data_IF_804379787477
#
_entry.id   IF_804379787477
#
_cell.length_a   1.000
_cell.length_b   1.000
_cell.length_c   1.000
_cell.angle_alpha   90.00
_cell.angle_beta   90.00
_cell.angle_gamma   90.00
#
_symmetry.space_group_name_H-M   'P 1'
#
loop_
_entity.id
_entity.type
_entity.pdbx_description
1 polymer ?
#
# COMPACT_ATOMS: atom_id res chain seq x y z
N UNK A 1 41.93 -38.88 35.63
CA UNK A 1 41.76 -40.06 36.49
C UNK A 1 41.60 -40.13 37.77
N UNK A 2 40.17 -40.71 37.98
CA UNK A 2 39.92 -41.14 39.39
C UNK A 2 40.54 -42.41 39.98
N UNK A 3 41.27 -42.29 41.27
CA UNK A 3 41.67 -43.61 41.78
C UNK A 3 41.32 -43.21 43.19
N UNK A 4 40.44 -44.33 43.68
CA UNK A 4 40.20 -44.26 45.11
C UNK A 4 39.01 -43.12 45.29
N UNK A 5 38.11 -42.87 44.44
CA UNK A 5 37.05 -41.38 44.48
C UNK A 5 37.84 -40.27 44.41
N UNK A 6 39.18 -39.65 44.40
CA UNK A 6 39.98 -38.69 44.38
C UNK A 6 39.78 -38.46 42.77
N UNK A 7 40.26 -37.60 42.24
CA UNK A 7 40.59 -36.59 40.65
C UNK A 7 42.06 -36.76 40.79
N UNK A 8 42.92 -37.33 40.37
CA UNK A 8 44.12 -37.41 39.51
C UNK A 8 44.26 -36.75 38.47
N UNK A 9 44.96 -35.76 38.39
CA UNK A 9 44.92 -34.95 36.87
C UNK A 9 46.57 -35.22 36.86
N UNK A 10 46.92 -35.99 35.68
CA UNK A 10 48.12 -36.03 34.75
C UNK A 10 48.32 -36.37 33.61
N UNK A 11 49.54 -36.35 32.64
CA UNK A 11 49.78 -36.08 31.62
C UNK A 11 49.71 -37.84 31.17
N UNK A 12 48.43 -38.14 29.86
CA UNK A 12 48.09 -39.90 29.62
C UNK A 12 49.48 -39.84 29.35
N UNK A 13 50.56 -39.44 29.19
CA UNK A 13 51.92 -40.35 28.92
C UNK A 13 52.73 -40.60 29.82
N UNK A 14 52.44 -40.96 31.11
CA UNK A 14 52.32 -41.53 32.29
C UNK A 14 51.45 -42.71 32.44
N UNK A 15 50.99 -42.99 31.71
CA UNK A 15 50.11 -44.37 31.90
C UNK A 15 50.59 -45.28 30.59
N UNK A 16 51.02 -46.54 30.94
CA UNK A 16 51.15 -47.11 29.84
C UNK A 16 50.29 -47.87 29.31
N UNK A 17 50.16 -48.20 27.68
CA UNK A 17 48.72 -48.72 27.38
C UNK A 17 48.82 -50.23 27.34
N UNK A 18 47.89 -51.13 27.03
CA UNK A 18 48.04 -52.89 27.51
C UNK A 18 49.06 -53.07 26.40
N UNK A 19 49.17 -52.68 25.21
CA UNK A 19 50.04 -53.25 23.80
C UNK A 19 51.88 -52.70 24.68
N UNK A 20 52.12 -51.84 25.30
CA UNK A 20 53.22 -51.39 25.67
C UNK A 20 53.44 -52.10 26.88
N UNK A 21 52.77 -52.28 27.94
CA UNK A 21 52.95 -53.29 29.03
C UNK A 21 52.88 -54.97 28.76
N UNK A 22 52.44 -55.29 27.43
CA UNK A 22 52.45 -56.89 27.09
C UNK A 22 54.01 -56.53 26.68
N UNK A 23 54.40 -55.85 25.81
CA UNK A 23 55.96 -55.42 25.17
C UNK A 23 56.67 -55.86 25.80
N UNK A 24 56.54 -54.47 26.84
CA UNK A 24 57.29 -54.64 28.15
C UNK A 24 57.75 -55.86 28.97
N UNK A 25 56.56 -56.23 29.26
CA UNK A 25 56.37 -57.53 29.97
C UNK A 25 57.30 -59.05 29.56
N UNK A 26 57.15 -58.82 28.02
CA UNK A 26 58.14 -59.78 27.37
C UNK A 26 59.66 -59.35 27.41
N UNK A 27 60.03 -58.51 26.91
CA UNK A 27 61.48 -57.83 27.54
C UNK A 27 61.58 -58.24 28.88
N UNK A 28 60.47 -58.19 30.25
CA UNK A 28 61.83 -58.61 31.27
C UNK A 28 61.47 -59.82 31.57
N UNK A 29 60.51 -60.93 31.14
CA UNK A 29 60.04 -62.02 30.94
C UNK A 29 61.75 -63.01 30.51
N UNK A 30 61.91 -62.26 29.01
CA UNK A 30 63.26 -62.92 28.14
C UNK A 30 64.39 -62.89 29.05
N UNK A 31 64.53 -61.21 29.62
CA UNK A 31 65.82 -60.66 30.10
C UNK A 31 65.78 -61.92 31.40
N UNK A 32 65.22 -62.78 32.09
CA UNK A 32 64.94 -64.17 33.05
C UNK A 32 65.60 -65.20 32.76
N UNK A 33 65.00 -65.09 31.70
CA UNK A 33 64.76 -66.91 31.16
C UNK A 33 66.20 -66.96 30.30
N UNK A 34 66.60 -66.26 29.50
CA UNK A 34 67.95 -66.17 28.65
C UNK A 34 67.47 -66.67 27.21
N UNK A 35 66.29 -67.27 26.80
CA UNK A 35 66.36 -68.00 25.71
C UNK A 35 64.62 -67.74 25.74
N UNK A 36 64.30 -66.90 24.42
CA UNK A 36 63.34 -66.38 24.16
C UNK A 36 62.20 -68.15 23.64
N UNK A 37 62.50 -68.80 23.30
CA UNK A 37 62.02 -70.26 22.78
C UNK A 37 61.82 -71.19 23.87
N UNK A 38 62.12 -70.93 25.03
CA UNK A 38 62.35 -72.16 26.04
C UNK A 38 60.27 -72.21 26.56
N UNK A 39 60.27 -73.40 26.56
CA UNK A 39 58.52 -73.77 27.12
C UNK A 39 58.57 -72.65 28.51
N UNK A 40 59.35 -72.52 29.48
CA UNK A 40 59.09 -71.58 31.12
C UNK A 40 58.91 -70.30 30.70
N UNK A 41 59.49 -69.34 29.44
CA UNK A 41 59.68 -68.69 28.97
C UNK A 41 58.37 -68.09 28.38
N UNK A 42 57.86 -68.67 27.76
CA UNK A 42 55.88 -68.89 26.80
C UNK A 42 55.27 -68.82 27.57
N UNK A 43 55.24 -69.98 28.43
CA UNK A 43 54.49 -70.31 29.63
C UNK A 43 54.51 -68.91 30.48
N UNK A 44 55.37 -68.08 30.74
CA UNK A 44 55.79 -66.90 31.57
C UNK A 44 54.86 -65.96 31.00
N UNK A 45 55.12 -65.91 30.29
CA UNK A 45 54.24 -64.96 28.83
C UNK A 45 53.19 -65.14 29.05
N UNK A 46 52.42 -66.21 28.72
CA UNK A 46 51.13 -66.60 28.41
C UNK A 46 50.42 -66.20 29.73
N UNK A 47 50.68 -66.78 30.90
CA UNK A 47 50.56 -66.29 32.40
C UNK A 47 50.41 -65.11 32.49
N UNK A 48 51.32 -64.35 32.62
CA UNK A 48 51.34 -63.28 33.06
C UNK A 48 49.96 -62.16 32.27
N UNK A 49 49.73 -62.31 30.62
CA UNK A 49 48.91 -61.73 29.96
C UNK A 49 47.82 -62.26 30.15
N UNK A 50 47.45 -63.34 30.79
CA UNK A 50 46.22 -63.76 30.85
C UNK A 50 45.78 -63.32 32.18
N UNK A 51 46.53 -62.84 33.25
CA UNK A 51 45.94 -61.83 34.29
C UNK A 51 46.22 -60.36 34.30
N UNK A 52 46.98 -59.97 33.05
CA UNK A 52 47.10 -58.73 32.99
C UNK A 52 46.06 -58.00 32.23
N UNK A 53 45.36 -57.32 33.32
CA UNK A 53 43.80 -56.31 33.11
C UNK A 53 44.54 -55.01 32.89
N UNK A 54 43.75 -53.76 32.16
CA UNK A 54 43.55 -52.74 32.81
C UNK A 54 43.01 -52.04 33.68
N UNK A 55 44.18 -51.76 35.06
CA UNK A 55 43.93 -50.92 35.88
C UNK A 55 43.04 -49.31 35.92
N UNK A 56 43.08 -48.97 34.63
CA UNK A 56 42.60 -47.76 34.24
C UNK A 56 41.56 -47.82 33.02
N UNK A 57 40.06 -47.57 32.90
CA UNK A 57 39.36 -47.68 32.09
C UNK A 57 38.75 -46.24 31.64
N UNK A 58 38.59 -45.64 30.35
CA UNK A 58 38.20 -44.53 29.76
C UNK A 58 36.70 -44.99 30.41
N UNK A 59 36.58 -43.92 31.27
CA UNK A 59 34.54 -43.80 31.26
C UNK A 59 33.98 -43.04 30.84
N UNK A 60 33.20 -42.97 29.54
CA UNK A 60 32.60 -42.73 28.51
C UNK A 60 31.51 -41.32 29.26
N UNK A 61 30.95 -42.49 29.88
CA UNK A 61 29.48 -41.32 30.56
C UNK A 61 30.07 -40.02 31.21
N UNK A 62 31.09 -40.95 32.10
CA UNK A 62 31.39 -39.28 33.24
C UNK A 62 32.49 -38.38 32.70
N UNK A 63 33.09 -38.70 31.21
CA UNK A 63 33.74 -37.86 30.59
C UNK A 63 33.10 -36.98 29.87
N UNK A 64 32.06 -37.08 29.24
CA UNK A 64 30.61 -37.05 28.54
C UNK A 64 29.89 -35.58 29.65
N UNK A 65 30.00 -36.18 30.31
CA UNK A 65 29.23 -35.43 31.83
C UNK A 65 30.23 -34.17 32.35
N UNK A 66 31.58 -34.72 32.38
CA UNK A 66 32.40 -33.96 32.48
C UNK A 66 32.63 -32.63 31.59
N UNK A 67 32.41 -33.20 30.39
CA UNK A 67 33.03 -32.30 29.37
C UNK A 67 31.53 -30.76 29.16
N UNK A 68 30.18 -31.65 29.50
CA UNK A 68 29.25 -30.74 29.58
C UNK A 68 29.09 -29.88 31.12
N UNK A 69 29.21 -30.16 32.13
CA UNK A 69 29.79 -29.34 33.33
C UNK A 69 30.91 -28.40 32.98
N UNK A 70 31.64 -28.62 32.44
CA UNK A 70 32.91 -27.88 31.83
C UNK A 70 32.41 -26.56 30.83
N UNK A 71 31.71 -27.05 29.97
CA UNK A 71 31.09 -26.14 28.73
C UNK A 71 29.58 -25.07 29.73
N UNK A 72 28.95 -25.74 30.34
CA UNK A 72 28.00 -25.40 31.09
C UNK A 72 28.65 -24.17 32.22
N UNK A 73 29.93 -24.32 32.48
CA UNK A 73 30.56 -23.17 33.06
C UNK A 73 31.05 -22.10 32.33
N UNK A 74 30.93 -22.28 31.33
CA UNK A 74 31.56 -21.37 30.61
C UNK A 74 30.00 -19.95 30.62
N UNK A 75 30.87 -18.90 30.70
CA UNK A 75 29.41 -17.60 31.01
C UNK A 75 29.49 -18.08 29.14
N UNK A 76 28.37 -17.71 29.02
CA UNK A 76 27.95 -17.12 27.38
C UNK A 76 27.60 -15.85 27.62
N UNK A 77 28.10 -14.97 28.38
CA UNK A 77 27.41 -14.08 28.77
C UNK A 77 29.54 -12.92 28.90
N UNK A 78 29.73 -11.87 27.77
CA UNK A 78 30.94 -11.15 28.17
C UNK A 78 30.33 -10.12 28.57
N UNK A 79 30.30 -9.29 29.86
CA UNK A 79 29.56 -8.65 30.84
C UNK A 79 28.30 -8.26 30.24
N UNK A 80 28.08 -6.77 30.96
CA UNK A 80 26.43 -6.74 31.12
C UNK A 80 25.89 -5.48 30.28
N UNK A 81 25.18 -5.34 29.53
CA UNK A 81 24.55 -3.82 29.26
C UNK A 81 23.58 -3.42 30.08
N UNK A 82 23.86 -2.28 30.35
CA UNK A 82 22.41 -1.65 31.76
C UNK A 82 21.62 -0.74 30.47
N UNK A 83 20.24 -1.12 31.43
CA UNK A 83 18.95 -0.59 30.86
C UNK A 83 18.91 0.97 30.22
N UNK A 84 18.98 1.50 29.30
CA UNK A 84 19.16 3.23 28.53
C UNK A 84 20.64 3.30 28.48
N UNK A 85 21.25 2.08 28.80
CA UNK A 85 22.83 2.29 28.33
C UNK A 85 23.36 2.44 26.97
N UNK A 86 23.77 3.88 26.17
CA UNK A 86 23.97 3.65 25.52
C UNK A 86 25.06 2.70 24.46
N UNK A 87 25.12 1.98 23.83
CA UNK A 87 25.88 1.08 23.20
C UNK A 87 26.48 1.69 21.76
N UNK A 88 26.22 2.56 21.64
CA UNK A 88 26.72 2.99 19.93
C UNK A 88 25.95 4.60 19.74
N UNK A 89 26.80 5.50 19.67
CA UNK A 89 26.50 6.97 19.09
C UNK A 89 26.35 6.88 17.55
N UNK A 90 25.45 7.94 17.38
CA UNK A 90 25.44 8.72 15.72
C UNK A 90 26.92 9.09 15.52
N UNK A 91 27.36 8.17 14.55
CA UNK A 91 28.46 8.85 13.30
C UNK A 91 29.65 8.12 14.18
N UNK A 92 29.65 6.97 15.06
CA UNK A 92 30.64 6.39 15.58
C UNK A 92 30.86 5.22 14.80
N UNK A 93 32.10 4.95 14.96
CA UNK A 93 32.47 3.73 13.74
C UNK A 93 31.91 2.19 14.77
N UNK A 94 31.49 1.19 13.97
CA UNK A 94 30.83 -0.23 14.74
C UNK A 94 32.23 -1.03 14.83
N UNK A 95 32.61 -1.30 16.25
CA UNK A 95 33.91 -2.33 16.50
C UNK A 95 33.62 -3.76 16.67
N UNK A 96 34.46 -4.42 16.48
CA UNK A 96 34.10 -6.02 16.89
C UNK A 96 32.80 -5.90 17.95
N UNK A 97 33.55 -5.33 19.38
CA UNK A 97 32.93 -5.70 20.22
C UNK A 97 31.42 -4.79 20.67
N UNK A 98 31.18 -3.50 19.69
CA UNK A 98 30.41 -2.79 19.44
C UNK A 98 29.39 -3.53 18.92
N UNK A 99 29.36 -4.46 18.01
CA UNK A 99 28.91 -5.59 17.16
C UNK A 99 28.58 -6.52 17.66
N UNK A 100 29.31 -7.13 18.69
CA UNK A 100 28.87 -7.86 19.03
C UNK A 100 27.49 -7.73 20.47
N UNK A 101 27.37 -6.78 20.87
CA UNK A 101 26.51 -6.13 21.79
C UNK A 101 25.48 -5.78 20.90
N UNK A 102 25.14 -5.55 19.82
CA UNK A 102 24.53 -5.54 19.35
C UNK A 102 23.66 -6.60 18.32
N UNK A 103 24.56 -7.49 18.00
CA UNK A 103 23.93 -8.98 18.12
C UNK A 103 23.50 -9.63 19.28
N UNK A 104 24.03 -9.47 20.22
CA UNK A 104 23.46 -9.82 21.73
C UNK A 104 22.22 -9.27 21.66
N UNK A 105 22.35 -7.69 21.70
CA UNK A 105 20.77 -7.56 22.12
C UNK A 105 19.77 -7.87 20.88
N UNK A 106 20.20 -8.01 19.70
CA UNK A 106 18.75 -8.82 18.61
C UNK A 106 18.97 -10.52 18.84
N UNK A 107 19.76 -10.93 19.40
CA UNK A 107 19.15 -12.36 19.67
C UNK A 107 18.37 -11.82 21.22
N UNK A 108 18.64 -11.29 22.47
CA UNK A 108 17.44 -11.27 23.64
C UNK A 108 16.57 -10.89 23.30
N UNK A 109 16.08 -9.69 21.70
CA UNK A 109 14.97 -9.17 21.63
C UNK A 109 14.22 -10.23 20.66
N UNK A 110 15.04 -11.23 19.87
CA UNK A 110 14.21 -12.06 19.25
C UNK A 110 13.77 -12.97 20.03
N UNK A 111 14.48 -13.37 21.31
CA UNK A 111 14.32 -14.10 22.24
C UNK A 111 13.14 -13.62 23.17
N UNK A 112 12.80 -12.92 23.93
CA UNK A 112 12.17 -12.28 24.70
C UNK A 112 10.72 -11.87 23.62
N UNK A 113 11.19 -11.30 22.17
CA UNK A 113 9.74 -11.54 21.37
C UNK A 113 8.89 -12.92 21.03
N UNK A 114 9.99 -14.12 21.18
CA UNK A 114 9.67 -14.95 20.86
C UNK A 114 9.19 -15.56 19.48
N UNK A 115 10.36 -15.00 18.55
CA UNK A 115 10.57 -15.06 17.41
C UNK A 115 11.25 -16.36 16.56
N UNK A 116 11.59 -17.29 17.53
CA UNK A 116 12.66 -18.17 16.59
C UNK A 116 11.77 -19.26 16.51
N UNK A 117 10.39 -19.51 16.52
CA UNK A 117 9.76 -20.26 16.57
C UNK A 117 9.05 -20.62 14.96
N UNK A 118 8.54 -21.80 14.52
CA UNK A 118 7.81 -21.26 13.35
C UNK A 118 6.44 -21.05 13.24
N UNK A 119 6.27 -21.43 14.78
CA UNK A 119 4.93 -21.14 15.11
C UNK A 119 4.49 -19.25 15.07
N UNK A 120 5.86 -18.97 15.89
CA UNK A 120 5.51 -17.32 16.27
C UNK A 120 5.41 -16.61 15.16
N UNK A 121 6.36 -16.99 13.67
CA UNK A 121 5.99 -16.20 12.35
C UNK A 121 4.51 -16.44 12.37
N UNK A 122 3.82 -18.12 12.30
CA UNK A 122 2.69 -18.19 11.99
C UNK A 122 1.38 -17.21 12.50
N UNK A 123 1.69 -16.76 13.91
CA UNK A 123 1.12 -16.00 14.67
C UNK A 123 1.04 -14.61 14.40
N UNK A 124 2.16 -14.34 14.00
CA UNK A 124 2.30 -12.99 13.24
C UNK A 124 1.38 -12.39 11.84
N UNK A 125 1.74 -13.73 10.88
CA UNK A 125 1.14 -13.93 9.42
C UNK A 125 -0.63 -13.94 9.79
N UNK A 126 -1.26 -14.47 10.80
CA UNK A 126 -2.34 -14.89 11.26
C UNK A 126 -3.32 -13.56 11.86
N UNK A 127 -1.92 -13.08 13.13
CA UNK A 127 -2.71 -11.77 13.39
C UNK A 127 -2.73 -10.28 11.80
N UNK A 128 -1.98 -10.32 11.14
CA UNK A 128 -2.08 -9.54 9.72
C UNK A 128 -2.74 -9.88 9.10
N UNK A 129 -3.26 -10.99 8.88
CA UNK A 129 -5.10 -11.82 8.07
C UNK A 129 -5.71 -11.13 8.48
N UNK A 130 -5.81 -11.14 10.19
CA UNK A 130 -6.88 -10.59 10.82
C UNK A 130 -7.46 -9.15 10.69
N UNK A 131 -6.33 -8.76 10.87
CA UNK A 131 -6.55 -7.03 10.91
C UNK A 131 -6.86 -6.86 9.15
N UNK A 132 -6.00 -7.34 8.29
CA UNK A 132 -6.64 -7.40 7.05
C UNK A 132 -7.69 -7.15 6.93
N UNK A 133 -8.69 -8.29 7.36
CA UNK A 133 -9.82 -9.07 6.86
C UNK A 133 -10.81 -8.10 7.50
N UNK A 134 -10.53 -7.58 8.96
CA UNK A 134 -11.57 -6.59 9.59
C UNK A 134 -11.22 -5.23 8.42
N UNK A 135 -10.10 -4.66 8.28
CA UNK A 135 -10.44 -3.43 7.53
C UNK A 135 -11.29 -3.67 6.28
N UNK A 136 -11.01 -4.78 5.41
CA UNK A 136 -11.72 -5.07 4.18
C UNK A 136 -13.09 -4.68 4.43
N UNK A 137 -13.48 -5.38 5.62
CA UNK A 137 -14.91 -5.73 5.98
C UNK A 137 -15.18 -5.06 6.21
N UNK A 138 -15.14 -3.81 6.84
CA UNK A 138 -14.98 -2.62 7.51
C UNK A 138 -15.28 -1.80 5.67
N UNK A 139 -14.63 -1.41 4.91
CA UNK A 139 -14.61 -1.39 3.66
C UNK A 139 -15.78 -1.76 2.85
N UNK A 140 -16.01 -3.21 2.80
CA UNK A 140 -17.19 -3.29 2.04
C UNK A 140 -18.61 -3.64 2.95
N UNK A 141 -18.60 -3.38 3.79
CA UNK A 141 -20.14 -3.22 4.84
C UNK A 141 -20.05 -1.62 4.46
N UNK A 142 -19.08 -0.64 4.44
CA UNK A 142 -19.26 0.82 4.14
C UNK A 142 -20.16 1.01 2.97
N UNK A 143 -19.50 0.43 1.78
CA UNK A 143 -19.98 0.72 0.54
C UNK A 143 -21.20 0.07 0.46
N UNK A 144 -21.92 -1.37 1.56
CA UNK A 144 -22.82 -1.39 1.01
C UNK A 144 -23.74 -0.49 1.23
N UNK A 145 -23.79 -0.57 2.82
CA UNK A 145 -24.80 0.25 3.42
C UNK A 145 -24.92 1.93 2.99
N UNK A 146 -23.89 2.38 2.88
CA UNK A 146 -23.85 3.90 2.69
C UNK A 146 -23.34 4.25 1.20
N UNK A 147 -23.02 3.11 0.22
CA UNK A 147 -22.76 3.54 -0.93
C UNK A 147 -23.17 2.50 -2.14
N UNK A 148 -24.41 2.11 -1.97
CA UNK A 148 -25.16 0.56 -2.35
C UNK A 148 -24.64 0.81 -4.05
N UNK A 149 -24.78 1.86 -4.99
CA UNK A 149 -24.38 2.03 -6.14
C UNK A 149 -23.07 1.52 -6.58
N UNK A 150 -22.16 1.97 -5.64
CA UNK A 150 -20.63 1.43 -6.22
C UNK A 150 -20.17 0.47 -5.75
N UNK A 151 -21.15 -0.32 -4.65
CA UNK A 151 -20.91 -1.63 -3.82
C UNK A 151 -21.91 -2.63 -5.31
N UNK A 152 -22.20 -2.49 -5.87
CA UNK A 152 -23.68 -3.24 -6.85
C UNK A 152 -22.31 -3.45 -7.98
N UNK A 153 -21.78 -1.53 -8.82
CA UNK A 153 -20.72 -1.65 -9.95
C UNK A 153 -19.58 -2.28 -10.00
N UNK A 154 -19.47 -3.21 -10.18
CA UNK A 154 -18.12 -4.00 -10.49
C UNK A 154 -16.79 -3.81 -11.09
N UNK A 155 -17.26 -2.47 -12.22
CA UNK A 155 -16.43 -1.43 -12.50
C UNK A 155 -15.30 -0.70 -11.14
N UNK A 156 -16.40 0.16 -10.41
CA UNK A 156 -16.22 1.02 -9.23
C UNK A 156 -15.50 -0.11 -8.36
N UNK A 157 -15.64 -1.02 -7.88
CA UNK A 157 -15.09 -1.70 -6.81
C UNK A 157 -13.51 -2.37 -7.22
N UNK A 158 -13.22 -2.51 -8.78
CA UNK A 158 -11.88 -2.87 -9.49
C UNK A 158 -11.50 -1.54 -9.40
N UNK A 159 -12.06 -0.46 -9.86
CA UNK A 159 -11.62 0.82 -9.53
C UNK A 159 -10.62 0.66 -8.23
N UNK A 160 -11.39 0.39 -7.22
CA UNK A 160 -10.56 0.96 -5.86
C UNK A 160 -9.86 0.13 -5.76
N UNK A 161 -10.21 -1.43 -5.92
CA UNK A 161 -8.82 -2.71 -5.40
C UNK A 161 -7.82 -2.24 -6.29
N UNK A 162 -7.58 -1.46 -7.60
CA UNK A 162 -6.76 -1.16 -8.16
C UNK A 162 -5.65 0.04 -7.87
N UNK A 163 -6.05 0.86 -7.63
CA UNK A 163 -5.49 1.89 -6.99
C UNK A 163 -5.33 1.76 -5.31
N UNK A 164 -6.18 0.43 -4.39
CA UNK A 164 -5.39 0.09 -3.30
C UNK A 164 -3.95 -0.78 -3.70
N UNK A 165 -3.94 -1.91 -4.43
CA UNK A 165 -3.32 -2.57 -5.16
C UNK A 165 -1.75 -1.60 -5.49
N UNK A 166 -2.00 -0.85 -6.14
CA UNK A 166 -0.86 0.02 -6.86
C UNK A 166 -0.11 0.65 -5.82
N UNK A 167 -1.05 1.22 -4.73
CA UNK A 167 0.08 1.80 -3.41
C UNK A 167 0.37 0.73 -2.60
N UNK A 168 -0.14 -0.53 -2.35
CA UNK A 168 0.52 -1.58 -1.59
C UNK A 168 1.86 -2.26 -2.24
N UNK A 169 1.52 -1.81 -4.00
CA UNK A 169 2.61 -2.25 -4.50
C UNK A 169 3.86 -1.41 -4.50
N UNK A 170 3.54 -0.12 -4.54
CA UNK A 170 4.73 1.17 -4.54
C UNK A 170 5.38 0.86 -2.82
N UNK A 171 4.27 0.98 -1.33
CA UNK A 171 4.89 0.15 -0.34
C UNK A 171 5.59 -1.00 -0.19
N UNK A 172 5.83 -1.95 -0.92
CA UNK A 172 6.48 -3.36 -0.83
C UNK A 172 7.44 -2.82 -2.08
N UNK A 173 7.50 -2.31 -3.09
CA UNK A 173 8.77 -1.37 -3.60
C UNK A 173 9.38 -0.65 -2.83
N UNK A 174 9.70 0.15 -2.05
CA UNK A 174 10.40 1.35 -1.51
C UNK A 174 10.82 0.41 -0.20
N UNK A 175 9.79 -0.46 0.81
CA UNK A 175 10.12 -1.21 1.69
C UNK A 175 12.02 -2.22 0.89
N UNK A 176 11.34 -3.49 -0.31
CA UNK A 176 12.44 -3.57 -0.60
C UNK A 176 13.87 -2.70 -1.37
N UNK A 177 13.60 -1.63 -1.92
CA UNK A 177 14.85 -1.07 -1.92
C UNK A 177 15.02 0.10 -0.98
N UNK A 178 14.96 0.27 0.37
CA UNK A 178 15.20 0.84 1.77
C UNK A 178 14.94 2.47 1.39
N UNK A 179 13.94 2.80 0.40
CA UNK A 179 13.68 3.97 0.09
C UNK A 179 12.92 4.95 1.14
N UNK A 180 12.47 5.96 1.27
CA UNK A 180 11.92 6.73 2.55
C UNK A 180 10.44 6.58 2.13
N UNK A 181 9.76 5.97 3.23
CA UNK A 181 8.76 5.76 3.28
C UNK A 181 7.39 6.60 3.02
N UNK A 182 7.86 8.17 2.55
CA UNK A 182 7.30 9.23 1.78
C UNK A 182 7.07 9.23 0.32
N UNK A 183 7.84 8.56 -0.01
CA UNK A 183 7.44 7.94 -1.22
C UNK A 183 6.47 7.46 -1.76
N UNK A 184 6.10 7.00 -0.99
CA UNK A 184 4.46 5.93 -1.37
C UNK A 184 3.29 6.66 -1.40
N UNK A 185 2.40 6.98 -2.69
CA UNK A 185 2.07 7.72 -2.93
C UNK A 185 0.45 7.91 -2.64
N UNK A 186 0.11 7.67 -1.21
CA UNK A 186 -0.85 7.43 -0.53
C UNK A 186 -2.31 8.68 -0.80
N UNK A 187 -1.52 9.84 -1.31
CA UNK A 187 -2.31 11.16 -1.36
C UNK A 187 -2.58 11.19 -2.75
N UNK A 188 -2.21 10.93 -3.53
CA UNK A 188 -2.74 10.56 -4.99
C UNK A 188 -3.47 10.03 -5.23
N UNK A 189 -3.44 8.25 -4.67
CA UNK A 189 -4.66 7.58 -4.43
C UNK A 189 -5.56 8.16 -3.46
N UNK A 190 -5.87 9.00 -2.72
CA UNK A 190 -6.38 9.85 -1.96
C UNK A 190 -7.52 11.19 -3.16
N UNK A 191 -6.87 11.32 -3.53
CA UNK A 191 -7.15 12.79 -4.81
C UNK A 191 -8.25 12.06 -5.79
N UNK A 192 -7.29 11.15 -6.94
CA UNK A 192 -8.06 10.34 -7.59
C UNK A 192 -9.19 9.55 -6.84
N UNK A 193 -9.70 9.23 -6.28
CA UNK A 193 -10.87 8.30 -5.82
C UNK A 193 -11.96 9.36 -5.11
N UNK A 194 -11.03 10.75 -4.48
CA UNK A 194 -11.97 11.83 -4.37
C UNK A 194 -13.01 12.30 -5.74
N UNK A 195 -11.99 12.70 -6.57
CA UNK A 195 -12.26 13.15 -8.04
C UNK A 195 -13.38 12.36 -8.73
N UNK A 196 -13.42 10.94 -9.06
CA UNK A 196 -13.50 9.96 -9.49
C UNK A 196 -15.01 9.20 -9.02
N UNK A 197 -14.78 9.22 -7.61
CA UNK A 197 -15.90 8.78 -6.88
C UNK A 197 -16.37 9.83 -5.90
N UNK A 198 -16.49 10.18 -4.53
CA UNK A 198 -16.54 10.74 -3.26
C UNK A 198 -15.77 11.15 -2.55
N UNK A 199 -15.86 11.99 -1.90
CA UNK A 199 -14.79 12.26 -0.48
C UNK A 199 -14.67 11.20 0.63
N UNK A 200 -16.02 10.57 0.90
CA UNK A 200 -16.13 10.03 1.47
C UNK A 200 -15.83 8.59 1.80
N UNK A 201 -15.99 7.82 0.13
CA UNK A 201 -15.41 6.75 0.03
C UNK A 201 -13.74 6.36 -0.11
N UNK A 202 -13.26 7.81 -0.63
CA UNK A 202 -11.93 8.45 -0.60
C UNK A 202 -11.19 8.57 0.88
N UNK A 203 -12.07 8.97 1.57
CA UNK A 203 -11.57 9.40 3.02
C UNK A 203 -11.72 7.57 3.58
N UNK A 204 -12.35 6.85 3.66
CA UNK A 204 -12.41 5.78 4.57
C UNK A 204 -11.77 4.57 4.02
N UNK A 205 -11.06 4.53 2.00
CA UNK A 205 -10.18 4.51 1.28
C UNK A 205 -8.68 4.37 1.71
N UNK A 206 -8.57 5.61 2.15
CA UNK A 206 -7.88 6.39 2.27
C UNK A 206 -7.07 5.97 3.80
N UNK A 207 -8.14 6.51 4.98
CA UNK A 207 -7.70 5.54 6.18
C UNK A 207 -6.77 4.15 6.44
N UNK A 208 -7.96 3.68 5.41
CA UNK A 208 -7.29 1.73 5.37
C UNK A 208 -5.62 1.78 4.88
N UNK A 209 -6.15 3.00 3.47
CA UNK A 209 -4.32 2.42 3.03
C UNK A 209 -3.26 2.76 3.95
N UNK A 210 -3.95 4.24 4.77
CA UNK A 210 -2.22 4.34 5.68
C UNK A 210 -2.01 3.83 6.63
N UNK A 211 -3.15 2.71 7.53
CA UNK A 211 -3.07 1.78 8.26
C UNK A 211 -2.62 0.73 7.69
N UNK A 212 -2.61 0.28 6.99
CA UNK A 212 -2.17 -1.20 5.89
C UNK A 212 -0.43 -0.99 5.42
N UNK A 213 -0.39 0.53 4.73
CA UNK A 213 0.98 0.91 4.45
C UNK A 213 1.86 0.95 6.16
N UNK A 214 1.80 1.71 6.96
CA UNK A 214 1.93 1.70 8.45
C UNK A 214 1.96 0.40 9.05
N UNK A 215 1.38 -0.83 9.05
CA UNK A 215 2.18 -2.32 9.20
C UNK A 215 2.87 -2.61 8.65
N UNK A 216 2.90 -2.22 6.80
CA UNK A 216 4.37 -2.65 6.30
C UNK A 216 5.10 -1.96 6.53
N UNK A 217 5.34 -1.12 6.89
CA UNK A 217 6.77 -0.68 7.02
C UNK A 217 7.18 -0.14 8.86
N UNK A 218 6.51 -1.17 9.63
CA UNK A 218 6.87 -1.87 10.55
C UNK A 218 6.47 -0.39 11.86
N UNK A 219 4.83 -0.58 11.43
CA UNK A 219 4.21 0.35 12.72
C UNK A 219 4.12 1.80 13.05
N UNK A 220 5.17 2.38 11.90
CA UNK A 220 5.69 3.93 12.22
C UNK A 220 4.21 4.78 12.49
N UNK A 221 4.55 5.18 14.18
CA UNK A 221 3.33 5.85 14.10
C UNK A 221 3.48 7.50 13.79
N UNK A 222 4.73 8.63 13.75
CA UNK A 222 4.90 9.51 12.96
C UNK A 222 4.37 9.36 10.89
N UNK A 223 4.57 8.59 10.67
CA UNK A 223 4.33 8.30 9.17
C UNK A 223 2.73 8.00 9.02
N UNK A 224 2.17 7.77 9.97
CA UNK A 224 0.44 7.58 10.28
C UNK A 224 0.12 8.55 10.66
N UNK A 225 0.27 9.32 11.45
CA UNK A 225 0.04 11.27 11.72
C UNK A 225 0.45 12.06 10.64
N UNK A 226 1.30 11.26 9.91
CA UNK A 226 1.34 12.84 8.90
C UNK A 226 0.57 12.60 7.68
N UNK A 227 0.24 11.07 7.49
CA UNK A 227 -0.07 10.71 6.20
C UNK A 227 -1.58 11.11 6.15
N UNK A 228 -2.11 10.69 7.87
CA UNK A 228 -3.57 11.48 8.13
C UNK A 228 -4.24 12.82 7.56
N UNK A 229 -2.93 13.38 8.67
CA UNK A 229 -3.41 14.86 8.02
C UNK A 229 -3.64 15.40 6.91
N UNK A 230 -2.71 15.47 5.77
CA UNK A 230 -2.30 15.19 4.53
C UNK A 230 -2.95 15.18 3.52
N UNK A 231 -3.73 13.81 3.69
CA UNK A 231 -4.86 12.68 2.89
C UNK A 231 -6.17 13.95 3.32
N UNK A 232 -6.67 13.93 4.45
CA UNK A 232 -7.71 15.03 4.71
C UNK A 232 -7.85 16.06 4.16
N UNK A 233 -6.26 16.83 4.16
CA UNK A 233 -6.37 18.48 3.47
C UNK A 233 -6.25 18.53 2.51
N UNK A 234 -5.68 17.12 1.74
CA UNK A 234 -5.85 16.50 0.13
C UNK A 234 -7.35 16.34 -0.45
N UNK A 235 -7.95 15.62 0.29
CA UNK A 235 -9.28 15.40 0.04
C UNK A 235 -10.18 16.61 -0.16
N UNK A 236 -10.25 17.12 1.20
CA UNK A 236 -10.73 18.54 1.22
C UNK A 236 -10.65 19.46 0.15
N UNK A 237 -9.74 19.45 -0.04
CA UNK A 237 -8.65 20.78 -1.24
C UNK A 237 -9.13 20.52 -2.47
N UNK A 238 -9.47 19.02 -2.93
CA UNK A 238 -10.00 18.75 -4.16
C UNK A 238 -11.85 18.25 -4.46
N UNK A 239 -12.30 18.54 -3.35
CA UNK A 239 -13.82 17.86 -3.24
C UNK A 239 -14.99 18.79 -3.93
N UNK A 240 -14.09 20.38 -4.46
CA UNK A 240 -15.37 21.08 -5.11
C UNK A 240 -13.92 21.87 -6.06
N UNK A 241 -13.49 21.05 -6.60
CA UNK A 241 -12.71 21.53 -8.17
C UNK A 241 -13.36 22.06 -8.77
N UNK A 242 -12.99 23.33 -9.88
CA UNK A 242 -14.16 23.69 -10.29
C UNK A 242 -13.46 24.97 -11.71
N UNK A 243 -11.75 25.18 -11.46
CA UNK A 243 -10.91 25.97 -12.17
C UNK A 243 -9.32 25.39 -12.18
N UNK A 244 -9.33 25.56 -13.15
CA UNK A 244 -7.45 24.52 -13.23
C UNK A 244 -6.77 25.63 -11.98
N UNK A 245 -6.77 26.63 -11.74
CA UNK A 245 -6.03 27.67 -10.90
C UNK A 245 -5.75 26.68 -9.26
N UNK A 246 -6.96 25.87 -9.33
CA UNK A 246 -7.27 25.75 -8.20
C UNK A 246 -6.15 24.00 -7.64
N UNK A 247 -5.79 23.68 -8.44
CA UNK A 247 -4.41 22.36 -8.82
C UNK A 247 -3.58 23.23 -8.48
N UNK A 248 -3.00 24.24 -8.52
CA UNK A 248 -1.73 25.11 -8.39
C UNK A 248 -1.74 25.29 -6.85
N UNK A 249 -3.13 26.10 -6.54
CA UNK A 249 -2.95 26.27 -5.14
C UNK A 249 -3.45 25.11 -4.35
N UNK A 250 -3.38 23.84 -4.62
CA UNK A 250 -3.58 22.76 -4.32
C UNK A 250 -2.12 22.53 -3.76
N UNK A 251 -0.96 22.39 -4.42
CA UNK A 251 0.24 22.18 -4.27
C UNK A 251 1.26 23.14 -3.34
N UNK A 252 0.75 24.19 -3.19
CA UNK A 252 1.54 24.74 -2.62
C UNK A 252 0.80 24.78 -0.95
N UNK A 253 -0.73 24.32 -0.83
CA UNK A 253 -0.98 23.94 0.67
C UNK A 253 -0.85 22.72 1.00
N UNK A 254 -0.63 21.74 0.19
CA UNK A 254 -0.18 20.67 0.60
C UNK A 254 1.06 20.60 0.93
N UNK A 255 2.48 21.07 0.09
CA UNK A 255 3.16 21.52 0.55
C UNK A 255 3.58 21.99 2.24
N UNK A 256 2.61 23.59 2.40
CA UNK A 256 2.74 24.41 3.58
C UNK A 256 2.10 23.95 4.46
N UNK A 257 1.11 22.27 4.24
CA UNK A 257 0.78 21.64 4.99
C UNK A 257 1.18 20.24 5.84
N UNK A 258 2.10 19.74 4.76
CA UNK A 258 2.96 19.04 5.36
C UNK A 258 4.46 19.49 6.25
N UNK A 259 4.59 20.17 5.66
CA UNK A 259 6.09 21.14 6.71
C UNK A 259 5.34 21.72 8.28
N UNK A 260 3.67 22.05 8.08
CA UNK A 260 3.43 22.28 9.13
C UNK A 260 3.19 21.03 10.14
N UNK A 261 2.64 19.90 9.42
CA UNK A 261 2.56 18.84 10.35
C UNK A 261 4.04 18.61 10.66
N UNK A 262 4.55 18.50 10.06
CA UNK A 262 5.94 17.59 10.19
C UNK A 262 6.79 18.67 11.19
N UNK A 263 6.95 19.87 11.25
CA UNK A 263 7.18 20.48 12.48
C UNK A 263 6.41 20.30 13.99
N UNK A 264 4.74 20.19 13.88
CA UNK A 264 4.24 19.93 15.02
C UNK A 264 4.44 19.12 15.27
N UNK A 265 4.99 17.46 14.62
CA UNK A 265 5.57 16.58 15.08
C UNK A 265 6.89 16.46 15.45
N UNK A 266 7.56 17.17 15.52
CA UNK A 266 8.79 17.15 15.78
C UNK A 266 8.63 17.87 17.01
N UNK A 267 8.05 19.23 17.00
CA UNK A 267 8.32 19.95 18.72
C UNK A 267 7.58 19.17 19.68
N UNK A 268 6.37 17.95 19.41
CA UNK A 268 5.43 17.70 19.97
C UNK A 268 6.28 16.10 21.03
N UNK A 269 7.40 15.79 20.15
CA UNK A 269 8.62 14.77 20.17
C UNK A 269 9.85 15.23 21.17
N UNK A 270 9.88 16.54 21.14
CA UNK A 270 10.77 17.70 22.01
C UNK A 270 12.42 17.05 20.72
N UNK A 271 12.36 16.84 19.65
CA UNK A 271 13.20 16.51 18.62
C UNK A 271 13.76 17.71 18.27
N UNK A 272 15.18 17.96 18.64
CA UNK A 272 16.11 19.34 18.35
C UNK A 272 15.92 19.36 16.53
N UNK A 273 15.91 20.54 16.26
CA UNK A 273 16.02 20.90 15.09
C UNK A 273 17.16 20.79 14.25
N UNK A 274 18.31 21.27 15.06
CA UNK A 274 19.99 21.22 14.34
C UNK A 274 20.49 19.64 14.33
N UNK A 275 19.66 18.72 15.18
CA UNK A 275 20.12 17.31 14.99
C UNK A 275 19.31 16.79 14.00
N UNK A 276 18.49 17.13 13.28
CA UNK A 276 17.33 16.19 12.08
C UNK A 276 17.96 16.44 11.34
N UNK A 277 18.34 14.90 10.28
CA UNK A 277 17.99 14.54 8.97
C UNK A 277 16.60 15.16 8.21
N UNK A 278 16.90 16.23 7.44
CA UNK A 278 15.95 17.03 6.58
C UNK A 278 15.68 15.99 5.39
N UNK A 279 16.35 15.38 4.91
CA UNK A 279 16.16 14.81 3.80
C UNK A 279 14.64 13.83 3.89
N UNK A 280 13.99 13.26 4.69
CA UNK A 280 12.82 12.76 4.51
C UNK A 280 11.86 13.66 4.74
N UNK A 281 11.74 14.77 5.24
CA UNK A 281 10.56 15.94 5.07
C UNK A 281 10.60 16.45 3.43
N UNK A 282 11.76 16.44 2.90
CA UNK A 282 12.34 16.84 1.04
C UNK A 282 11.54 16.16 0.54
N UNK A 283 11.67 14.23 0.69
CA UNK A 283 10.75 13.63 0.29
C UNK A 283 9.61 13.78 0.45
N UNK A 284 9.05 13.73 1.35
CA UNK A 284 7.22 14.26 1.30
C UNK A 284 6.74 14.97 1.02
N UNK A 285 7.82 16.80 1.03
CA UNK A 285 7.38 17.69 0.63
C UNK A 285 7.15 17.53 -1.05
N UNK A 286 8.14 16.92 -1.74
CA UNK A 286 8.09 16.62 -3.08
C UNK A 286 6.42 15.97 -3.59
N UNK A 287 6.69 14.67 -2.75
CA UNK A 287 5.67 13.87 -3.21
C UNK A 287 4.22 14.75 -2.98
N UNK A 288 4.32 15.45 -1.92
CA UNK A 288 2.90 16.03 -1.76
C UNK A 288 2.59 17.31 -2.92
N UNK A 289 4.12 17.81 -3.02
CA UNK A 289 4.15 18.77 -4.45
C UNK A 289 3.56 17.84 -5.65
N UNK A 290 4.06 17.15 -6.09
CA UNK A 290 3.82 16.46 -7.06
C UNK A 290 2.07 15.44 -7.50
N UNK A 291 1.41 15.16 -5.91
CA UNK A 291 0.66 15.16 -5.39
C UNK A 291 -0.94 14.94 -6.78
N UNK A 292 -1.32 16.67 -6.33
CA UNK A 292 -2.26 17.36 -7.57
C UNK A 292 -1.93 17.19 -8.97
N UNK A 293 -0.56 17.08 -9.23
CA UNK A 293 -0.39 17.31 -10.84
C UNK A 293 -0.62 16.22 -11.47
N UNK A 294 0.03 14.38 -10.60
CA UNK A 294 0.07 13.24 -10.95
C UNK A 294 -1.39 13.19 -10.99
N UNK A 295 -2.29 13.38 -9.74
CA UNK A 295 -3.80 12.72 -9.72
C UNK A 295 -4.50 13.11 -10.97
N UNK A 296 -4.49 14.64 -11.30
CA UNK A 296 -5.25 15.35 -12.44
C UNK A 296 -4.39 14.78 -13.47
N UNK A 297 -3.45 14.33 -14.07
CA UNK A 297 -2.61 13.59 -15.44
C UNK A 297 -3.33 12.35 -15.36
N UNK A 298 -3.40 12.03 -14.33
CA UNK A 298 -4.13 10.01 -14.15
C UNK A 298 -6.20 10.03 -14.72
N UNK A 299 -6.54 11.09 -14.39
CA UNK A 299 -8.16 11.47 -14.18
C UNK A 299 -8.42 11.04 -15.41
N UNK A 300 -8.13 11.59 -16.55
CA UNK A 300 -8.94 11.25 -17.89
C UNK A 300 -8.46 9.59 -18.67
N UNK A 301 -7.48 9.15 -17.63
CA UNK A 301 -6.74 7.74 -18.47
C UNK A 301 -7.58 7.29 -17.59
N UNK A 302 -8.71 6.71 -15.95
CA UNK A 302 -9.26 6.19 -15.20
C UNK A 302 -10.70 6.50 -16.06
N UNK A 303 -10.67 7.52 -16.16
CA UNK A 303 -12.64 7.64 -16.68
C UNK A 303 -12.48 7.22 -18.11
N UNK A 304 -11.96 7.08 -18.55
CA UNK A 304 -11.62 6.25 -20.65
C UNK A 304 -11.72 4.83 -19.75
N UNK A 305 -11.07 4.50 -18.92
CA UNK A 305 -11.03 2.93 -18.64
C UNK A 305 -12.23 2.39 -17.81
N UNK A 306 -12.85 2.93 -16.96
CA UNK A 306 -14.12 2.78 -16.53
C UNK A 306 -14.96 3.34 -16.66
N UNK A 307 -15.10 4.51 -17.71
CA UNK A 307 -16.53 5.29 -18.30
C UNK A 307 -17.65 5.64 -17.00
N UNK A 308 -16.45 6.63 -16.54
CA UNK A 308 -16.91 7.55 -15.45
C UNK A 308 -16.74 9.07 -15.81
N UNK A 309 -17.71 9.74 -15.56
CA UNK A 309 -17.68 11.45 -16.06
C UNK A 309 -17.71 12.22 -14.91
N UNK A 310 -16.70 12.52 -14.36
CA UNK A 310 -16.23 13.25 -13.19
C UNK A 310 -16.82 15.19 -13.39
N UNK A 311 -17.08 15.88 -12.65
CA UNK A 311 -17.30 17.13 -12.39
C UNK A 311 -16.52 17.72 -13.33
N UNK A 312 -14.81 17.77 -13.49
CA UNK A 312 -13.92 17.92 -14.23
C UNK A 312 -14.50 17.86 -15.85
N UNK A 313 -14.72 16.82 -16.35
CA UNK A 313 -15.00 16.82 -17.73
C UNK A 313 -16.44 17.39 -18.08
N UNK A 314 -17.33 17.16 -17.25
CA UNK A 314 -18.26 18.17 -17.53
C UNK A 314 -18.28 19.96 -17.29
N UNK A 315 -17.22 20.35 -16.82
CA UNK A 315 -16.96 21.54 -17.23
C UNK A 315 -16.31 21.65 -18.13
N UNK A 316 -15.63 20.90 -18.76
CA UNK A 316 -14.91 20.85 -20.32
C UNK A 316 -16.02 21.22 -21.08
N UNK A 317 -17.55 20.47 -21.15
CA UNK A 317 -18.14 20.37 -22.22
C UNK A 317 -18.87 21.54 -22.23
N UNK A 318 -18.74 22.31 -21.02
CA UNK A 318 -19.23 23.49 -20.90
C UNK A 318 -18.81 24.77 -21.72
N UNK A 319 -17.67 24.66 -22.12
CA UNK A 319 -16.58 25.45 -23.38
C UNK A 319 -17.28 25.14 -24.51
N UNK A 320 -17.99 26.65 -24.77
CA UNK A 320 -18.08 27.35 -26.40
C UNK A 320 -17.42 26.56 -27.13
N UNK A 321 -16.10 26.16 -26.80
CA UNK A 321 -14.73 26.33 -28.15
C UNK A 321 -15.40 24.23 -28.17
N UNK A 322 -16.11 23.61 -27.56
CA UNK A 322 -16.65 22.31 -27.98
C UNK A 322 -17.46 22.33 -29.09
N UNK A 323 -16.69 21.20 -29.88
CA UNK A 323 -17.79 20.98 -31.55
C UNK A 323 -19.24 20.95 -32.11
N UNK A 324 -19.78 20.48 -30.78
CA UNK A 324 -21.15 20.61 -30.94
C UNK A 324 -22.03 22.03 -30.41
N UNK A 325 -20.99 22.54 -29.50
CA UNK A 325 -21.55 23.85 -28.77
C UNK A 325 -20.96 24.82 -29.87
N UNK A 326 -20.21 24.73 -30.58
CA UNK A 326 -19.96 26.26 -31.86
C UNK A 326 -20.58 25.52 -33.46
N UNK A 327 -20.92 24.26 -33.26
CA UNK A 327 -22.37 23.60 -34.67
C UNK A 327 -23.74 24.58 -33.87
N UNK A 328 -23.88 24.52 -32.88
CA UNK A 328 -25.13 25.21 -32.32
C UNK A 328 -25.58 26.79 -32.59
N UNK A 329 -24.05 27.28 -32.09
CA UNK A 329 -24.01 28.95 -32.02
C UNK A 329 -24.02 29.51 -33.47
N UNK A 330 -23.50 28.41 -34.28
CA UNK A 330 -23.40 29.32 -36.04
C UNK A 330 -24.63 28.64 -36.83
N UNK A 331 -25.12 27.06 -36.20
CA UNK A 331 -26.01 26.74 -36.98
C UNK A 331 -27.59 26.38 -36.46
N UNK A 332 -27.54 26.73 -34.99
CA UNK A 332 -29.47 26.70 -34.21
C UNK A 332 -29.08 27.83 -33.24
N UNK A 333 -28.80 28.95 -33.82
CA UNK A 333 -28.23 30.34 -32.16
C UNK A 333 -29.50 30.37 -31.67
N UNK A 334 -31.08 30.41 -31.75
CA UNK A 334 -32.34 29.70 -31.30
C UNK A 334 -32.45 29.21 -29.75
N UNK A 335 -31.67 27.17 -30.89
CA UNK A 335 -31.43 26.77 -29.99
C UNK A 335 -30.51 26.53 -28.90
N UNK A 336 -29.54 26.93 -29.40
CA UNK A 336 -28.13 27.46 -27.87
C UNK A 336 -28.81 28.40 -27.49
N UNK A 337 -29.59 29.41 -27.35
CA UNK A 337 -30.03 30.52 -26.41
C UNK A 337 -30.88 29.74 -25.61
N UNK A 338 -31.94 28.87 -25.61
CA UNK A 338 -32.78 27.92 -25.19
C UNK A 338 -31.73 27.14 -24.40
N UNK A 339 -31.22 26.64 -24.83
CA UNK A 339 -30.13 25.61 -24.05
C UNK A 339 -29.43 25.82 -22.45
N UNK A 340 -29.35 27.26 -23.19
CA UNK A 340 -28.42 27.97 -22.12
C UNK A 340 -29.33 28.64 -20.67
N UNK A 341 -30.60 28.89 -21.11
CA UNK A 341 -31.68 29.39 -20.60
C UNK A 341 -32.12 28.06 -19.66
N UNK A 342 -32.52 26.79 -20.17
CA UNK A 342 -32.53 26.09 -19.17
C UNK A 342 -31.59 25.59 -18.26
N UNK A 343 -30.47 25.18 -18.94
CA UNK A 343 -29.45 25.14 -17.84
C UNK A 343 -28.79 26.02 -16.77
N UNK A 344 -29.50 27.23 -17.24
CA UNK A 344 -29.22 27.84 -16.09
C UNK A 344 -30.74 27.72 -14.75
N UNK A 345 -31.63 27.26 -15.40
CA UNK A 345 -32.97 27.14 -14.61
C UNK A 345 -32.47 25.67 -13.64
N UNK A 346 -32.55 24.42 -14.70
CA UNK A 346 -32.35 23.33 -14.49
C UNK A 346 -31.00 23.27 -13.23
N UNK A 347 -29.43 23.98 -12.95
CA UNK A 347 -28.49 24.13 -12.32
C UNK A 347 -29.13 24.60 -10.76
N UNK A 348 -30.07 25.78 -11.36
CA UNK A 348 -30.83 26.32 -9.96
C UNK A 348 -31.36 25.40 -8.73
N UNK A 349 -32.24 24.66 -9.97
CA UNK A 349 -33.30 23.68 -9.12
C UNK A 349 -32.45 22.36 -8.85
N UNK A 350 -31.84 22.12 -9.22
CA UNK A 350 -30.87 20.64 -8.46
C UNK A 350 -29.95 21.70 -7.63
N UNK A 351 -29.66 22.45 -7.69
CA UNK A 351 -29.03 22.79 -6.66
C UNK A 351 -29.90 23.12 -4.92
N UNK A 352 -30.83 23.45 -5.45
CA UNK A 352 -32.20 23.73 -4.10
C UNK A 352 -32.57 22.19 -3.68
N UNK A 353 -32.31 21.18 -4.34
CA UNK A 353 -32.80 19.70 -4.07
C UNK A 353 -31.70 18.93 -3.84
N UNK A 354 -30.34 19.79 -3.62
CA UNK A 354 -28.86 18.83 -3.42
C UNK A 354 -29.18 17.83 -4.52
N UNK A 355 -29.12 17.78 -5.51
CA UNK A 355 -28.72 17.03 -6.59
C UNK A 355 -27.67 17.78 -7.46
N UNK A 356 -27.18 16.65 -8.16
CA UNK A 356 -25.77 17.14 -9.30
C UNK A 356 -26.06 18.06 -10.37
N UNK A 357 -26.09 19.53 -9.82
CA UNK A 357 -26.43 20.55 -10.72
C UNK A 357 -25.55 20.72 -11.41
N UNK A 358 -24.25 20.62 -11.57
CA UNK A 358 -23.46 20.82 -12.76
C UNK A 358 -23.67 19.85 -13.85
N UNK A 359 -24.14 18.66 -13.34
CA UNK A 359 -24.50 17.92 -14.44
C UNK A 359 -26.05 17.98 -15.42
N UNK A 360 -27.06 18.67 -14.73
CA UNK A 360 -28.38 19.02 -14.75
C UNK A 360 -27.44 20.12 -16.21
N UNK A 361 -27.37 21.24 -15.49
CA UNK A 361 -26.69 22.02 -16.39
C UNK A 361 -25.60 21.70 -17.74
N UNK A 362 -25.12 21.20 -17.64
CA UNK A 362 -24.60 20.20 -19.35
C UNK A 362 -25.71 19.36 -19.72
N UNK A 363 -25.95 18.30 -19.30
CA UNK A 363 -27.42 17.91 -19.94
C UNK A 363 -28.77 18.58 -20.59
N UNK A 364 -28.69 19.92 -19.94
CA UNK A 364 -29.55 20.73 -20.47
C UNK A 364 -29.08 21.44 -21.88
N UNK A 365 -27.83 21.55 -21.33
CA UNK A 365 -26.48 22.23 -23.20
C UNK A 365 -26.77 21.33 -24.10
N UNK A 366 -27.38 19.78 -24.23
CA UNK A 366 -26.65 18.78 -24.96
C UNK A 366 -28.15 18.51 -25.56
N UNK A 367 -29.25 18.41 -24.17
CA UNK A 367 -30.40 17.78 -24.85
C UNK A 367 -31.17 17.75 -26.18
N UNK A 368 -30.95 18.92 -26.63
CA UNK A 368 -31.28 19.90 -28.19
C UNK A 368 -30.79 19.83 -28.90
N UNK A 369 -29.57 18.96 -29.49
CA UNK A 369 -28.37 18.97 -30.47
C UNK A 369 -28.73 18.34 -31.43
N UNK A 370 -29.87 17.48 -31.60
CA UNK A 370 -30.54 16.77 -32.84
C UNK A 370 -31.06 17.87 -33.39
N UNK A 371 -31.71 18.86 -32.75
CA UNK A 371 -32.23 19.79 -33.64
C UNK A 371 -31.07 20.44 -34.90
N UNK A 372 -29.94 19.85 -34.47
CA UNK A 372 -29.21 20.57 -35.72
C UNK A 372 -29.07 20.36 -37.05
N UNK A 373 -30.12 19.04 -37.53
CA UNK A 373 -30.35 18.33 -38.44
C UNK A 373 -30.97 18.78 -39.24
N UNK A 374 -31.95 19.63 -38.52
CA UNK A 374 -32.67 20.44 -39.13
C UNK A 374 -33.68 22.24 -38.59
N UNK A 375 -32.38 22.37 -38.39
CA UNK A 375 -33.01 23.79 -37.40
C UNK A 375 -34.08 24.61 -37.73
N UNK A 376 -34.33 25.47 -39.21
CA UNK A 376 -34.94 25.80 -39.46
C UNK A 376 -36.83 25.18 -39.35
N UNK A 377 -36.82 24.20 -38.96
CA UNK A 377 -38.08 23.24 -38.61
C UNK A 377 -38.46 23.80 -36.74
N UNK A 378 -37.86 24.25 -36.43
CA UNK A 378 -37.71 25.05 -34.90
C UNK A 378 -38.39 25.84 -34.36
N UNK A 379 -39.16 26.60 -34.10
CA UNK A 379 -39.61 27.74 -33.63
C UNK A 379 -38.68 28.75 -33.56
N UNK A 380 -37.73 28.35 -32.18
CA UNK A 380 -36.79 29.41 -32.18
C UNK A 380 -35.47 29.47 -32.55
N UNK A 381 -35.35 28.63 -34.21
CA UNK A 381 -34.78 29.00 -34.75
C UNK A 381 -35.17 29.49 -36.59
N UNK A 382 -36.20 29.93 -36.45
CA UNK A 382 -37.26 30.19 -37.36
C UNK A 382 -36.81 31.74 -37.46
N UNK A 383 -36.70 32.24 -38.98
CA UNK A 383 -36.85 33.99 -39.50
C UNK A 383 -37.22 34.01 -39.94
N UNK A 384 -38.41 33.77 -40.35
CA UNK A 384 -39.66 33.78 -41.26
C UNK A 384 -41.01 32.89 -41.49
N UNK A 385 -41.09 32.36 -42.44
CA UNK A 385 -42.23 31.75 -42.33
C UNK A 385 -42.51 30.69 -42.33
N UNK A 386 -43.35 29.54 -41.37
CA UNK A 386 -43.52 28.27 -40.21
C UNK A 386 -42.80 27.68 -41.46
N UNK A 387 -41.69 26.67 -41.68
CA UNK A 387 -41.78 25.41 -42.28
C UNK A 387 -43.02 23.87 -42.09
N UNK A 388 -43.26 24.04 -40.99
CA UNK A 388 -44.25 23.06 -40.78
C UNK A 388 -45.47 23.38 -41.30
N UNK A 389 -45.92 24.63 -41.89
CA UNK A 389 -47.40 25.16 -42.66
C UNK A 389 -47.13 24.13 -44.10
N UNK A 390 -46.29 23.73 -44.67
CA UNK A 390 -46.00 23.35 -45.73
C UNK A 390 -45.77 22.11 -46.49
N UNK A 391 -46.41 21.26 -44.73
CA UNK A 391 -46.07 20.00 -45.11
C UNK A 391 -47.13 19.42 -44.28
N UNK A 392 -47.26 17.95 -44.28
CA UNK A 392 -48.44 17.31 -43.08
C UNK A 392 -48.31 17.07 -41.53
N UNK A 393 -49.30 16.89 -40.97
CA UNK A 393 -49.17 17.00 -39.24
C UNK A 393 -48.24 15.85 -39.33
N UNK A 394 -48.65 14.68 -39.71
CA UNK A 394 -47.70 13.47 -39.54
C UNK A 394 -46.50 13.37 -39.75
N UNK A 395 -45.74 14.01 -40.83
CA UNK A 395 -44.37 14.64 -41.03
C UNK A 395 -43.48 15.83 -40.01
N UNK A 396 -44.67 16.88 -39.37
CA UNK A 396 -44.27 17.42 -38.23
C UNK A 396 -43.67 16.32 -37.28
N UNK A 397 -45.23 16.16 -37.14
CA UNK A 397 -44.74 15.02 -35.79
C UNK A 397 -43.05 14.19 -35.89
N UNK A 398 -43.19 13.60 -36.97
CA UNK A 398 -42.23 12.90 -37.25
C UNK A 398 -40.43 13.47 -37.12
N UNK A 399 -40.84 14.68 -37.40
CA UNK A 399 -39.35 15.82 -37.55
C UNK A 399 -39.26 16.02 -36.12
N UNK A 400 -40.29 16.68 -35.37
CA UNK A 400 -39.89 17.44 -34.48
C UNK A 400 -40.05 15.66 -32.80
N UNK A 401 -39.97 14.53 -33.41
CA UNK A 401 -40.08 13.33 -32.51
C UNK A 401 -38.19 12.90 -32.93
N UNK A 402 -37.81 13.21 -34.21
CA UNK A 402 -36.35 12.59 -35.26
C UNK A 402 -35.54 13.27 -34.56
N UNK A 403 -35.69 14.52 -33.62
CA UNK A 403 -34.50 15.56 -33.17
C UNK A 403 -34.25 14.67 -31.66
N UNK A 404 -34.49 13.84 -30.94
CA UNK A 404 -33.91 13.03 -29.85
C UNK A 404 -33.27 11.77 -30.28
N UNK A 405 -33.27 11.07 -31.77
CA UNK A 405 -32.43 10.17 -32.37
C UNK A 405 -31.36 11.06 -32.93
N UNK A 406 -31.43 11.21 -33.36
CA UNK A 406 -30.41 12.55 -34.04
C UNK A 406 -29.48 12.80 -33.72
N UNK A 407 -30.20 13.64 -32.13
CA UNK A 407 -29.01 14.13 -30.71
C UNK A 407 -28.26 12.57 -29.96
N UNK A 408 -28.84 11.51 -30.11
CA UNK A 408 -28.00 10.23 -29.64
C UNK A 408 -26.92 10.09 -30.88
N UNK A 409 -27.29 9.88 -31.98
CA UNK A 409 -26.25 10.22 -33.16
C UNK A 409 -25.04 10.87 -33.17
N UNK A 410 -25.52 12.39 -32.83
CA UNK A 410 -24.58 13.52 -32.67
C UNK A 410 -23.39 13.07 -31.41
N UNK A 411 -24.38 12.94 -30.57
CA UNK A 411 -23.88 12.46 -29.26
C UNK A 411 -22.89 11.19 -29.46
N UNK A 412 -22.87 10.30 -30.17
CA UNK A 412 -22.22 9.22 -30.18
C UNK A 412 -21.10 9.17 -31.17
N UNK A 413 -21.41 10.46 -31.92
CA UNK A 413 -20.20 10.31 -33.18
C UNK A 413 -19.17 11.65 -32.33
N UNK A 414 -19.67 12.80 -31.71
CA UNK A 414 -18.54 13.12 -31.01
C UNK A 414 -18.17 13.09 -29.41
N UNK A 415 -18.39 11.54 -29.22
CA UNK A 415 -17.92 10.77 -28.00
C UNK A 415 -18.56 11.23 -26.53
N UNK A 416 -19.97 12.23 -26.59
CA UNK A 416 -20.39 12.45 -25.37
C UNK A 416 -20.70 11.56 -24.35
N UNK A 417 -20.20 12.09 -22.60
CA UNK A 417 -20.31 10.42 -22.11
C UNK A 417 -21.82 9.96 -22.20
N UNK A 418 -22.52 8.93 -21.67
CA UNK A 418 -23.66 8.13 -21.59
C UNK A 418 -24.42 8.95 -20.88
N UNK A 419 -24.20 9.09 -19.39
CA UNK A 419 -24.99 9.95 -18.61
C UNK A 419 -25.38 11.52 -19.34
N UNK A 420 -24.70 11.97 -20.43
CA UNK A 420 -25.07 12.94 -20.89
C UNK A 420 -26.13 12.50 -21.82
N UNK A 421 -25.97 11.65 -22.59
CA UNK A 421 -27.16 10.91 -23.54
C UNK A 421 -28.18 10.61 -22.95
N UNK A 422 -28.05 10.30 -21.84
CA UNK A 422 -29.43 10.22 -20.89
C UNK A 422 -30.23 11.31 -21.14
N UNK A 423 -29.58 12.41 -20.52
CA UNK A 423 -30.94 13.74 -20.70
C UNK A 423 -31.33 13.79 -22.13
N UNK A 424 -30.32 13.12 -23.44
CA UNK A 424 -31.41 14.33 -25.00
C UNK A 424 -32.24 12.79 -24.80
N UNK A 425 -32.13 11.04 -24.47
CA UNK A 425 -33.13 10.51 -24.32
C UNK A 425 -34.20 10.96 -23.92
N UNK A 426 -33.98 11.53 -22.87
CA UNK A 426 -35.34 11.25 -21.61
C UNK A 426 -35.85 12.67 -21.30
N UNK A 427 -35.27 14.30 -22.32
CA UNK A 427 -35.91 14.98 -21.74
C UNK A 427 -37.73 15.30 -21.83
N UNK A 428 -38.05 14.35 -22.81
CA UNK A 428 -39.79 15.07 -23.33
C UNK A 428 -40.14 13.91 -22.55
N UNK A 429 -39.60 12.89 -21.66
CA UNK A 429 -40.15 11.90 -20.49
C UNK A 429 -41.48 10.98 -21.38
N UNK A 430 -42.43 10.94 -21.05
CA UNK A 430 -43.49 10.89 -21.59
C UNK A 430 -44.67 11.00 -22.24
N UNK A 431 -44.13 12.80 -22.57
CA UNK A 431 -45.50 13.90 -22.61
C UNK A 431 -45.66 13.66 -23.88
N UNK A 432 -47.24 13.52 -24.24
CA UNK A 432 -47.64 13.64 -25.71
C UNK A 432 -47.57 14.57 -26.10
N UNK A 433 -47.33 14.75 -27.68
CA UNK A 433 -47.47 15.90 -28.54
C UNK A 433 -48.99 15.94 -28.95
N UNK A 434 -50.06 17.21 -27.93
CA UNK A 434 -51.00 17.64 -28.22
C UNK A 434 -51.65 18.23 -29.37
N UNK A 435 -50.47 19.10 -30.47
CA UNK A 435 -50.80 20.41 -31.24
C UNK A 435 -51.06 19.42 -32.33
N UNK A 436 -51.23 17.59 -32.44
CA UNK A 436 -51.45 17.20 -33.95
C UNK A 436 -52.39 16.30 -33.61
#
# INVERSE_FOLDING_TARGET
>A
IIHGGELVIGPVKNYNDIEIAWKKNKEEINAIYQDETSIESLLGYELINEFMKPNIIFDKELTEKNQKDQLDRVSRFQGTVLANELIVDANNRITDSVLLKLKSLQFEYSRRLGYEKATDKLREYLGAYFVVSILLFLLFSFLYIYRRPYFKDHKMLFLISIIMYAIMLTGWAVMNYQASAYFIPIVIASMLLTVLLDASVSMLVSIILILLVSLLIGNNLDFTIMQFFIVFISIYSVRRLRKRRQIITTMFLLVFSTLFVFFSVMLFKGIDFLDYNYSEIGFFALTSFLSPILSFGLVPLFESAFGITTDYSLIELLDYDQPLQKKLIEEAPGTHTHSIKVGTLSESSANAVGARSLLCRVGAYYHDIGKLKKPEYYAENQQGENKHDSITPNMSAKILKQHVSDGLLLAEEYGLPSIVKDFIATHHGTKRIEYF
#
